data_IF_540052783429
#
_entry.id   IF_540052783429
#
_cell.length_a   1.000
_cell.length_b   1.000
_cell.length_c   1.000
_cell.angle_alpha   90.00
_cell.angle_beta   90.00
_cell.angle_gamma   90.00
#
_symmetry.space_group_name_H-M   'P 1'
#
loop_
_entity.id
_entity.type
_entity.pdbx_description
1 polymer ?
#
# COMPACT_ATOMS: atom_id res chain seq x y z
N UNK A 1 -6.13 0.82 -11.17
CA UNK A 1 -4.71 0.83 -11.53
C UNK A 1 -4.65 1.92 -12.63
N UNK A 2 -3.79 3.04 -12.20
CA UNK A 2 -3.51 4.26 -13.57
C UNK A 2 -3.14 3.59 -14.40
N UNK A 3 -2.91 4.34 -15.60
CA UNK A 3 -2.25 4.37 -17.20
C UNK A 3 -2.15 5.63 -17.61
N UNK A 4 -0.64 5.41 -17.56
CA UNK A 4 -0.70 6.83 -18.60
C UNK A 4 0.60 6.24 -20.19
N UNK A 5 -0.05 7.31 -21.09
CA UNK A 5 0.85 6.49 -22.12
C UNK A 5 1.83 7.91 -22.44
N UNK A 6 3.30 7.99 -22.77
CA UNK A 6 4.12 8.68 -22.61
C UNK A 6 4.01 9.84 -23.97
N UNK A 7 2.99 9.45 -24.75
CA UNK A 7 2.63 10.04 -26.02
C UNK A 7 2.24 11.54 -25.55
N UNK A 8 1.09 11.22 -24.47
CA UNK A 8 0.16 12.22 -23.77
C UNK A 8 0.77 13.43 -23.76
N UNK A 9 2.16 13.67 -23.50
CA UNK A 9 3.41 14.19 -22.70
C UNK A 9 4.27 15.30 -23.87
N UNK A 10 4.02 15.78 -24.86
CA UNK A 10 4.56 16.19 -25.69
C UNK A 10 5.63 17.57 -25.46
N UNK A 11 4.85 18.32 -24.36
CA UNK A 11 5.67 19.58 -23.85
C UNK A 11 6.15 19.25 -22.65
N UNK A 12 5.65 18.33 -22.32
CA UNK A 12 6.74 17.82 -20.82
C UNK A 12 8.44 17.63 -21.20
N UNK A 13 9.29 18.54 -20.50
CA UNK A 13 10.64 18.59 -20.73
C UNK A 13 11.19 17.54 -19.95
N UNK A 14 12.27 16.48 -21.03
CA UNK A 14 13.40 15.53 -19.78
C UNK A 14 14.34 15.33 -20.94
N UNK A 15 15.09 16.62 -21.46
CA UNK A 15 16.26 16.39 -21.74
C UNK A 15 17.63 15.34 -20.86
N UNK A 16 18.25 14.73 -21.75
CA UNK A 16 19.21 13.76 -21.42
C UNK A 16 20.37 15.22 -20.98
N UNK A 17 21.14 14.74 -19.80
CA UNK A 17 22.16 15.58 -19.55
C UNK A 17 23.17 16.13 -20.67
N UNK A 18 23.74 17.42 -20.62
CA UNK A 18 24.91 17.42 -21.17
C UNK A 18 24.85 18.24 -22.72
N UNK A 19 23.65 17.96 -22.94
CA UNK A 19 23.39 18.27 -24.94
C UNK A 19 22.18 19.32 -24.49
N UNK A 20 22.10 19.81 -26.39
CA UNK A 20 21.58 20.70 -27.09
C UNK A 20 20.68 20.23 -27.49
N UNK A 21 19.96 18.80 -27.27
CA UNK A 21 18.66 18.19 -27.89
C UNK A 21 17.48 18.22 -26.82
N UNK A 22 16.74 18.89 -27.34
CA UNK A 22 15.23 19.25 -26.96
C UNK A 22 14.67 17.63 -26.89
N UNK A 23 14.13 16.89 -26.09
CA UNK A 23 13.50 15.78 -25.15
C UNK A 23 12.20 16.26 -24.63
N UNK A 24 11.72 15.24 -24.75
CA UNK A 24 10.13 15.19 -23.81
C UNK A 24 9.96 13.89 -23.51
N UNK A 25 8.85 14.00 -22.38
CA UNK A 25 8.35 12.86 -22.07
C UNK A 25 7.70 11.77 -23.23
N UNK A 26 7.35 12.48 -24.31
CA UNK A 26 7.12 11.94 -25.41
C UNK A 26 8.04 11.10 -26.26
N UNK A 27 9.43 11.57 -26.38
CA UNK A 27 10.61 10.92 -26.82
C UNK A 27 11.64 10.03 -25.90
N UNK A 28 11.25 9.95 -24.42
CA UNK A 28 12.32 9.69 -24.05
C UNK A 28 11.98 9.46 -22.60
N UNK A 29 10.48 9.41 -21.64
CA UNK A 29 9.67 9.21 -20.93
C UNK A 29 9.54 7.63 -19.88
N UNK A 30 9.71 6.89 -21.06
CA UNK A 30 8.77 5.46 -20.61
C UNK A 30 9.29 5.41 -19.07
N UNK A 31 10.46 5.33 -18.48
CA UNK A 31 10.95 5.31 -17.06
C UNK A 31 9.74 6.28 -16.22
N UNK A 32 10.21 7.40 -16.52
CA UNK A 32 8.66 8.32 -15.89
C UNK A 32 7.66 8.10 -16.16
N UNK A 33 7.26 7.41 -17.02
CA UNK A 33 6.14 7.33 -17.14
C UNK A 33 5.50 6.15 -16.29
N UNK A 34 6.48 4.60 -16.85
CA UNK A 34 6.54 3.41 -15.79
C UNK A 34 6.73 3.88 -14.78
N UNK A 35 7.33 4.74 -13.76
CA UNK A 35 7.81 5.19 -11.94
C UNK A 35 6.12 5.51 -11.98
N UNK A 36 5.92 7.12 -12.52
CA UNK A 36 4.54 7.23 -12.08
C UNK A 36 3.06 6.15 -12.40
N UNK A 37 2.74 5.12 -13.24
CA UNK A 37 2.19 4.77 -12.88
C UNK A 37 2.11 3.27 -12.05
N UNK A 38 3.11 3.31 -11.35
CA UNK A 38 3.37 2.36 -10.78
C UNK A 38 3.12 2.66 -9.13
N UNK A 39 3.69 4.14 -9.11
CA UNK A 39 3.26 4.56 -7.50
C UNK A 39 2.12 5.14 -7.02
N UNK A 40 1.39 5.59 -8.12
CA UNK A 40 -0.11 5.86 -8.23
C UNK A 40 -0.93 4.53 -7.92
N UNK A 41 -0.60 3.96 -8.47
CA UNK A 41 -1.42 2.60 -8.63
C UNK A 41 -1.22 1.73 -7.26
N UNK A 42 -0.36 1.69 -6.73
CA UNK A 42 0.07 0.92 -5.73
C UNK A 42 -0.81 1.56 -4.59
N UNK A 43 -0.43 3.02 -3.99
CA UNK A 43 -1.08 3.45 -3.17
C UNK A 43 -2.79 3.91 -3.33
N UNK A 44 -3.29 3.76 -4.79
CA UNK A 44 -4.81 3.74 -5.20
C UNK A 44 -4.85 5.50 -5.35
N UNK A 45 -3.63 6.11 -5.80
CA UNK A 45 -4.43 7.90 -5.53
C UNK A 45 -3.25 8.26 -6.57
N UNK A 46 -4.04 9.51 -7.07
CA UNK A 46 -2.40 10.31 -7.38
C UNK A 46 -1.45 11.29 -6.34
N UNK A 47 -0.47 10.36 -6.55
CA UNK A 47 0.73 10.69 -5.80
C UNK A 47 1.62 11.59 -6.48
N UNK A 48 1.97 11.50 -7.92
CA UNK A 48 3.05 12.34 -8.52
C UNK A 48 1.30 13.00 -9.68
N UNK A 49 1.81 14.03 -10.19
CA UNK A 49 1.86 13.76 -11.97
C UNK A 49 3.01 13.31 -12.77
N UNK A 50 2.43 12.73 -14.11
CA UNK A 50 3.64 12.78 -15.13
C UNK A 50 4.80 13.70 -15.12
N UNK A 51 4.20 15.64 -15.12
CA UNK A 51 5.40 16.67 -15.13
C UNK A 51 6.34 16.33 -13.52
N UNK A 52 5.72 16.26 -12.51
CA UNK A 52 6.24 16.22 -11.04
C UNK A 52 7.26 14.53 -11.24
N UNK A 53 6.86 13.70 -12.12
CA UNK A 53 7.59 12.08 -11.73
C UNK A 53 8.86 12.60 -12.73
N UNK A 54 8.55 12.99 -13.80
CA UNK A 54 9.88 14.01 -14.70
C UNK A 54 10.85 14.91 -14.05
N UNK A 55 10.10 15.96 -13.48
CA UNK A 55 10.94 17.31 -12.36
C UNK A 55 11.47 16.01 -11.76
N UNK A 56 11.40 15.03 -10.94
CA UNK A 56 11.74 14.66 -9.75
C UNK A 56 12.91 13.50 -10.10
N UNK A 57 12.42 12.78 -11.57
CA UNK A 57 13.78 12.24 -11.82
C UNK A 57 14.87 12.91 -12.19
N UNK A 58 14.81 14.39 -13.27
CA UNK A 58 15.87 15.31 -13.11
C UNK A 58 16.60 15.99 -11.92
N UNK A 59 15.42 16.37 -11.24
CA UNK A 59 16.10 16.58 -9.92
C UNK A 59 17.20 16.25 -8.85
N UNK A 60 17.14 14.53 -9.02
CA UNK A 60 17.78 13.48 -8.33
C UNK A 60 18.65 12.96 -9.32
N UNK A 61 19.17 13.61 -10.61
CA UNK A 61 19.83 12.98 -11.61
C UNK A 61 19.91 11.85 -11.86
N UNK A 62 18.46 11.08 -12.13
CA UNK A 62 17.74 9.59 -12.70
C UNK A 62 17.75 9.88 -14.10
N UNK A 63 17.57 10.78 -14.99
CA UNK A 63 17.68 10.64 -16.51
C UNK A 63 19.70 10.89 -16.70
N UNK A 64 19.61 9.50 -17.59
CA UNK A 64 20.51 9.59 -18.40
C UNK A 64 20.79 9.54 -20.19
N UNK A 65 21.86 9.45 -20.94
CA UNK A 65 22.06 9.74 -21.91
C UNK A 65 20.85 8.29 -22.46
N UNK A 66 20.59 7.74 -22.16
CA UNK A 66 19.89 5.89 -22.63
C UNK A 66 18.84 5.75 -21.98
N UNK A 67 17.91 6.68 -21.54
CA UNK A 67 16.68 6.88 -20.34
C UNK A 67 16.55 7.46 -19.17
N UNK A 68 15.77 6.96 -18.49
CA UNK A 68 15.68 7.04 -17.17
C UNK A 68 16.64 5.90 -16.22
N UNK A 69 17.40 6.24 -15.31
CA UNK A 69 18.06 5.17 -14.59
C UNK A 69 16.82 4.75 -13.67
N UNK A 70 16.62 3.55 -13.69
CA UNK A 70 15.66 3.66 -13.32
C UNK A 70 15.91 3.02 -11.37
N UNK A 71 17.15 2.54 -11.30
CA UNK A 71 17.87 2.47 -9.70
C UNK A 71 17.48 3.86 -9.10
N UNK A 72 18.56 4.63 -9.68
CA UNK A 72 18.54 5.92 -9.18
C UNK A 72 17.05 6.86 -8.73
N UNK A 73 16.44 6.44 -9.79
CA UNK A 73 14.83 6.84 -9.66
C UNK A 73 14.04 6.34 -8.26
N UNK A 74 14.32 4.96 -8.13
CA UNK A 74 13.13 4.52 -7.14
C UNK A 74 14.06 4.38 -5.83
N UNK A 75 15.49 4.53 -5.55
CA UNK A 75 15.99 4.62 -4.30
C UNK A 75 15.65 6.43 -4.11
N UNK A 76 15.36 7.54 -4.74
CA UNK A 76 15.07 8.95 -4.64
C UNK A 76 13.51 8.28 -4.10
N UNK A 77 12.44 8.17 -4.83
CA UNK A 77 11.32 7.82 -4.83
C UNK A 77 10.69 7.32 -3.52
N UNK A 78 11.46 6.05 -3.04
CA UNK A 78 11.65 5.27 -2.24
C UNK A 78 11.89 6.18 -0.77
N UNK A 79 12.90 6.64 -0.51
CA UNK A 79 13.53 7.94 0.35
C UNK A 79 12.38 8.44 0.19
N UNK A 80 12.09 9.30 -0.44
CA UNK A 80 10.79 10.08 -0.22
C UNK A 80 9.62 10.27 0.31
N UNK A 81 9.11 8.01 -0.22
CA UNK A 81 8.15 7.61 0.22
C UNK A 81 8.17 6.63 1.06
N UNK A 82 8.27 6.49 2.36
CA UNK A 82 9.12 5.34 3.02
C UNK A 82 8.14 3.98 3.64
N UNK A 83 6.88 4.52 3.35
CA UNK A 83 5.34 3.30 2.85
C UNK A 83 5.87 2.46 1.77
N UNK A 84 6.90 3.53 0.41
CA UNK A 84 7.06 2.05 -0.51
C UNK A 84 8.74 1.52 -0.64
N UNK A 85 8.93 0.46 -0.85
CA UNK A 85 9.95 -0.54 -1.20
C UNK A 85 10.68 -0.92 -2.47
N UNK A 86 11.42 -1.18 -2.89
CA UNK A 86 11.49 -2.02 -4.33
C UNK A 86 12.90 -3.07 -3.70
N UNK A 87 12.77 -4.02 -4.82
CA UNK A 87 14.25 -4.96 -5.34
C UNK A 87 14.47 -4.77 -6.65
N UNK A 88 15.62 -4.78 -6.61
CA UNK A 88 16.31 -5.23 -8.43
C UNK A 88 16.51 -6.43 -7.86
N UNK A 89 16.34 -6.84 -9.02
CA UNK A 89 16.20 -8.50 -9.64
C UNK A 89 16.23 -9.32 -10.98
N UNK A 90 16.97 -9.78 -11.61
CA UNK A 90 16.79 -10.93 -13.05
C UNK A 90 16.17 -12.02 -12.97
N UNK A 91 15.49 -12.40 -11.78
CA UNK A 91 15.05 -13.62 -11.82
C UNK A 91 13.39 -13.80 -11.87
N UNK A 92 12.73 -13.99 -12.70
CA UNK A 92 11.47 -14.02 -13.30
C UNK A 92 10.47 -14.86 -11.84
N UNK A 93 11.02 -16.21 -11.29
CA UNK A 93 10.58 -16.02 -10.54
C UNK A 93 10.34 -15.86 -9.44
N UNK A 94 10.94 -14.46 -8.82
CA UNK A 94 10.87 -13.58 -8.12
C UNK A 94 9.43 -12.18 -8.23
N UNK A 95 9.71 -12.03 -9.90
CA UNK A 95 8.84 -11.13 -10.08
C UNK A 95 7.39 -11.72 -10.66
N UNK A 96 6.85 -13.36 -10.75
CA UNK A 96 5.84 -13.58 -10.73
C UNK A 96 5.37 -14.08 -9.37
N UNK A 97 6.28 -14.07 -8.22
CA UNK A 97 5.77 -14.18 -6.54
C UNK A 97 5.79 -13.15 -6.00
N UNK A 98 6.04 -11.58 -6.56
CA UNK A 98 5.36 -10.31 -6.29
C UNK A 98 4.40 -10.14 -6.94
N UNK A 99 4.35 -10.19 -8.10
CA UNK A 99 2.82 -10.03 -8.81
C UNK A 99 2.19 -10.44 -8.01
N UNK A 100 1.85 -12.18 -7.96
CA UNK A 100 0.98 -12.88 -7.04
C UNK A 100 0.66 -12.23 -5.15
N UNK A 101 1.36 -11.72 -5.04
CA UNK A 101 1.17 -10.83 -3.56
C UNK A 101 0.83 -9.58 -3.35
N UNK A 102 0.35 -8.92 -4.83
CA UNK A 102 -0.42 -7.77 -5.23
C UNK A 102 0.59 -6.80 -5.49
N UNK A 103 1.95 -6.86 -5.34
CA UNK A 103 2.95 -5.99 -5.98
C UNK A 103 3.01 -5.80 -7.36
N UNK A 104 3.66 -4.73 -7.74
CA UNK A 104 3.68 -4.14 -9.13
C UNK A 104 5.62 -4.11 -9.58
N UNK A 105 5.23 -4.62 -10.66
CA UNK A 105 6.75 -4.14 -11.12
C UNK A 105 7.01 -3.06 -12.54
N UNK A 106 8.63 -2.86 -12.44
CA UNK A 106 8.61 -1.81 -14.08
C UNK A 106 9.75 -3.06 -14.17
N UNK A 107 9.60 -3.62 -15.40
CA UNK A 107 10.58 -4.42 -16.35
C UNK A 107 11.14 -3.62 -17.60
N UNK A 108 12.62 -3.96 -17.37
CA UNK A 108 13.42 -3.81 -18.23
C UNK A 108 13.92 -4.05 -19.50
N UNK A 109 13.01 -3.95 -20.62
CA UNK A 109 13.66 -4.68 -21.81
C UNK A 109 14.26 -4.18 -22.29
N UNK A 110 15.45 -5.01 -23.04
CA UNK A 110 16.83 -5.09 -23.48
C UNK A 110 16.45 -5.14 -25.33
N UNK A 111 17.64 -4.80 -25.53
CA UNK A 111 17.64 -5.01 -27.56
C UNK A 111 18.00 -6.29 -28.11
N UNK A 112 18.42 -7.26 -27.25
CA UNK A 112 18.41 -8.42 -27.56
C UNK A 112 17.30 -9.18 -28.24
N UNK A 113 16.06 -9.16 -27.56
CA UNK A 113 14.49 -9.69 -27.83
C UNK A 113 13.43 -8.85 -27.87
N UNK A 114 13.35 -7.89 -28.86
CA UNK A 114 12.42 -7.11 -28.87
C UNK A 114 10.55 -7.66 -28.70
N UNK A 115 10.08 -7.20 -27.57
CA UNK A 115 8.49 -7.86 -26.94
C UNK A 115 7.92 -6.69 -27.38
N UNK A 116 8.24 -5.65 -26.66
CA UNK A 116 7.46 -4.26 -26.49
C UNK A 116 7.46 -3.08 -26.97
N UNK A 117 9.00 -3.42 -27.43
CA UNK A 117 9.59 -2.10 -28.38
C UNK A 117 10.80 -2.71 -29.25
N UNK A 118 11.27 -1.78 -30.47
CA UNK A 118 12.27 -2.68 -31.07
C UNK A 118 13.96 -1.75 -30.54
N UNK A 119 13.67 -1.44 -29.28
CA UNK A 119 15.18 -0.62 -28.74
C UNK A 119 14.46 -1.12 -26.88
N UNK A 120 15.36 -0.71 -25.98
CA UNK A 120 15.60 -0.45 -24.89
C UNK A 120 14.22 0.06 -24.49
N UNK A 121 13.64 -0.49 -23.27
CA UNK A 121 11.76 0.19 -22.59
C UNK A 121 11.84 -0.53 -21.80
N UNK A 122 10.98 0.54 -20.81
CA UNK A 122 10.33 0.05 -19.21
C UNK A 122 8.88 -0.39 -19.78
N UNK A 123 8.65 -1.62 -19.60
CA UNK A 123 7.05 -1.98 -19.27
C UNK A 123 6.90 -1.99 -17.64
N UNK A 124 5.51 -1.94 -17.22
CA UNK A 124 4.95 -2.30 -16.06
C UNK A 124 4.19 -3.73 -16.06
N UNK A 125 4.68 -4.67 -14.90
CA UNK A 125 4.11 -5.88 -15.02
C UNK A 125 2.97 -5.81 -13.56
N UNK A 126 1.86 -6.10 -13.96
CA UNK A 126 1.04 -5.80 -12.51
C UNK A 126 -0.10 -6.94 -12.05
N UNK A 127 -0.58 -7.72 -12.74
CA UNK A 127 -1.04 -8.44 -12.44
C UNK A 127 -0.94 -9.92 -13.51
N UNK A 128 -1.05 -11.21 -12.67
CA UNK A 128 -1.11 -12.46 -13.22
C UNK A 128 -2.42 -12.74 -14.06
N UNK A 129 -2.58 -13.09 -15.09
CA UNK A 129 -3.68 -13.67 -16.26
C UNK A 129 -3.60 -15.63 -16.65
N UNK A 130 -3.55 -15.98 -15.02
CA UNK A 130 -3.33 -17.50 -15.68
C UNK A 130 -1.98 -17.52 -15.37
N UNK A 131 -0.93 -18.24 -16.08
CA UNK A 131 0.09 -18.81 -16.17
C UNK A 131 0.86 -17.12 -17.13
N UNK A 132 0.29 -16.33 -17.18
CA UNK A 132 0.89 -15.16 -17.80
C UNK A 132 0.92 -14.11 -17.38
N UNK A 133 1.39 -13.34 -17.58
CA UNK A 133 1.47 -11.67 -17.20
C UNK A 133 0.79 -10.41 -18.04
N UNK A 134 0.32 -9.62 -17.58
CA UNK A 134 -0.56 -8.77 -18.51
C UNK A 134 0.45 -7.13 -17.80
N UNK A 135 0.68 -7.03 -19.13
CA UNK A 135 1.42 -5.86 -18.60
C UNK A 135 0.86 -4.38 -19.64
N UNK A 136 1.46 -3.44 -18.73
CA UNK A 136 0.84 -1.62 -19.22
C UNK A 136 2.21 -1.57 -20.04
N UNK A 137 2.13 -0.81 -20.99
CA UNK A 137 2.89 -0.35 -22.11
C UNK A 137 2.88 1.09 -22.19
N UNK A 138 3.59 1.82 -21.60
CA UNK A 138 3.63 3.20 -21.20
C UNK A 138 4.09 3.96 -22.60
N UNK A 139 4.37 3.32 -23.84
CA UNK A 139 4.27 3.69 -25.47
C UNK A 139 3.66 3.44 -26.19
N UNK A 140 2.23 3.17 -25.83
CA UNK A 140 1.21 2.50 -26.82
C UNK A 140 0.65 3.47 -27.56
N UNK A 141 0.77 2.70 -29.19
CA UNK A 141 0.36 3.59 -30.11
C UNK A 141 -0.94 2.13 -31.01
N UNK A 142 -1.59 2.98 -31.80
CA UNK A 142 -2.24 1.92 -32.46
C UNK A 142 -1.09 1.19 -33.70
N UNK A 143 -1.77 -0.43 -33.81
CA UNK A 143 -1.13 -1.26 -34.52
C UNK A 143 0.54 -1.80 -33.84
N UNK A 144 0.32 -1.09 -32.50
CA UNK A 144 2.10 -1.10 -31.96
C UNK A 144 2.13 -2.80 -31.72
N UNK A 145 1.28 -3.56 -31.56
CA UNK A 145 1.86 -4.96 -31.29
C UNK A 145 1.15 -5.87 -32.60
N UNK A 146 0.63 -4.93 -33.45
CA UNK A 146 0.36 -6.02 -34.75
C UNK A 146 1.95 -5.79 -35.55
N UNK A 147 2.71 -5.22 -35.23
CA UNK A 147 3.78 -4.71 -35.97
C UNK A 147 5.12 -5.97 -35.75
N UNK A 148 5.56 -5.87 -36.33
CA UNK A 148 7.26 -6.91 -36.59
C UNK A 148 7.27 -8.11 -36.18
N UNK A 149 7.94 -8.81 -34.85
CA UNK A 149 7.70 -9.95 -34.36
C UNK A 149 6.96 -10.11 -33.27
N UNK A 150 6.42 -8.83 -32.54
CA UNK A 150 5.22 -8.51 -31.65
C UNK A 150 4.19 -9.65 -31.45
N UNK A 151 3.37 -9.87 -32.73
CA UNK A 151 2.64 -10.44 -32.37
C UNK A 151 2.83 -12.49 -32.42
N UNK A 152 3.89 -12.54 -32.16
CA UNK A 152 4.33 -14.28 -31.99
C UNK A 152 4.90 -13.98 -30.65
N UNK A 153 5.36 -13.36 -30.25
CA UNK A 153 5.98 -12.62 -29.12
C UNK A 153 4.92 -12.55 -27.83
N UNK A 154 3.61 -11.95 -28.09
CA UNK A 154 2.41 -12.26 -27.32
C UNK A 154 1.40 -13.04 -27.56
N UNK A 155 0.83 -13.49 -25.87
CA UNK A 155 -0.49 -14.32 -25.82
C UNK A 155 -1.57 -13.18 -26.82
N UNK A 156 -1.42 -12.16 -26.46
CA UNK A 156 -3.18 -11.20 -27.09
C UNK A 156 -2.46 -10.12 -26.52
N UNK A 157 -3.10 -8.76 -27.59
CA UNK A 157 -3.10 -7.50 -26.75
C UNK A 157 -4.11 -6.98 -26.33
N UNK A 158 -3.98 -6.23 -25.62
CA UNK A 158 -4.83 -5.34 -24.34
C UNK A 158 -4.79 -3.59 -25.01
N UNK A 159 -6.01 -3.10 -24.84
CA UNK A 159 -6.24 -1.71 -24.76
C UNK A 159 -4.92 -0.64 -24.45
N UNK A 160 -4.00 -1.33 -23.26
CA UNK A 160 -2.91 -0.26 -22.91
C UNK A 160 -1.52 -1.42 -22.80
N UNK A 161 -1.76 -2.14 -23.47
CA UNK A 161 -0.03 -3.20 -23.22
C UNK A 161 -0.61 -4.38 -24.52
N UNK A 162 -0.37 -5.42 -23.27
CA UNK A 162 -0.27 -6.83 -23.97
C UNK A 162 -0.37 -7.81 -22.87
N UNK A 163 -0.72 -9.47 -22.97
CA UNK A 163 -0.26 -10.22 -22.42
C UNK A 163 0.42 -10.94 -22.58
N UNK A 164 1.25 -11.16 -22.11
CA UNK A 164 2.66 -11.95 -22.76
C UNK A 164 3.38 -13.13 -21.37
N UNK A 165 3.46 -14.28 -21.76
CA UNK A 165 4.12 -15.41 -21.00
C UNK A 165 5.64 -14.91 -20.37
N UNK A 166 5.50 -16.03 -19.14
CA UNK A 166 7.01 -15.60 -18.41
C UNK A 166 8.05 -15.60 -19.04
N UNK A 167 7.99 -16.51 -20.07
CA UNK A 167 9.14 -17.23 -21.05
C UNK A 167 9.69 -15.75 -21.89
N UNK A 168 8.58 -15.19 -22.51
CA UNK A 168 8.42 -14.09 -23.54
C UNK A 168 9.34 -12.84 -22.36
N UNK A 169 8.95 -13.31 -21.52
CA UNK A 169 9.16 -11.86 -20.47
C UNK A 169 10.59 -11.94 -20.28
N UNK A 170 11.27 -13.33 -19.74
CA UNK A 170 12.50 -13.46 -19.48
C UNK A 170 13.56 -13.43 -20.38
N UNK A 171 13.10 -13.47 -22.17
CA UNK A 171 13.75 -13.46 -23.53
C UNK A 171 13.63 -11.45 -23.23
N UNK A 172 12.53 -11.19 -23.36
CA UNK A 172 13.05 -9.71 -23.41
C UNK A 172 13.86 -8.84 -22.70
N UNK A 173 14.38 -9.51 -21.56
CA UNK A 173 15.08 -8.51 -20.21
C UNK A 173 16.16 -9.20 -20.51
N UNK A 174 16.85 -10.37 -21.24
CA UNK A 174 18.02 -11.37 -20.61
C UNK A 174 19.32 -10.61 -21.01
N UNK A 175 19.29 -9.35 -21.76
CA UNK A 175 20.36 -8.73 -21.51
C UNK A 175 19.93 -7.34 -20.75
N UNK A 176 19.32 -7.31 -19.72
CA UNK A 176 19.28 -6.31 -18.82
C UNK A 176 19.93 -6.97 -17.32
N UNK A 177 20.44 -6.24 -16.72
CA UNK A 177 20.91 -6.01 -14.92
C UNK A 177 20.66 -5.15 -14.15
N UNK A 178 19.92 -4.78 -13.72
CA UNK A 178 18.54 -5.61 -13.64
C UNK A 178 17.60 -5.63 -14.39
N UNK A 179 16.78 -6.81 -14.43
CA UNK A 179 15.63 -6.71 -15.97
C UNK A 179 14.43 -6.12 -14.99
N UNK A 180 14.19 -6.41 -13.55
CA UNK A 180 12.98 -6.33 -12.82
C UNK A 180 12.95 -5.37 -12.06
N UNK A 181 12.19 -4.33 -11.42
CA UNK A 181 12.83 -3.51 -10.35
C UNK A 181 10.99 -3.68 -9.30
N UNK A 182 10.82 -4.54 -8.36
CA UNK A 182 9.84 -5.07 -7.51
C UNK A 182 9.40 -3.93 -6.67
N UNK A 183 8.13 -3.49 -6.66
CA UNK A 183 7.68 -1.76 -6.09
C UNK A 183 6.73 -2.58 -4.95
N UNK A 184 7.27 -2.54 -3.76
CA UNK A 184 6.37 -2.45 -2.61
C UNK A 184 5.44 -1.24 -2.47
N UNK A 185 4.41 -1.15 -1.82
CA UNK A 185 3.40 -0.62 -0.98
C UNK A 185 3.10 -1.09 0.24
N UNK A 186 3.34 -0.53 1.00
CA UNK A 186 2.92 -0.92 2.39
C UNK A 186 2.26 0.16 3.13
N UNK A 187 0.82 -0.26 2.92
CA UNK A 187 0.20 0.70 3.54
C UNK A 187 0.46 0.96 5.43
N UNK A 188 0.45 2.67 5.55
CA UNK A 188 0.56 2.34 7.51
C UNK A 188 -0.76 1.97 8.25
N UNK A 189 -0.26 1.34 8.48
CA UNK A 189 -1.60 0.67 10.14
C UNK A 189 -1.88 2.29 10.28
N UNK A 190 -3.39 2.41 10.01
CA UNK A 190 -3.97 3.65 10.37
C UNK A 190 -3.82 3.32 11.99
N UNK A 191 -3.62 4.78 12.59
CA UNK A 191 -3.30 4.99 14.13
C UNK A 191 -4.91 4.38 14.55
N UNK A 192 -4.97 3.63 15.59
CA UNK A 192 -6.39 2.73 15.99
C UNK A 192 -7.09 3.70 16.76
N UNK A 193 -8.02 4.70 16.16
CA UNK A 193 -8.86 5.52 16.98
C UNK A 193 -9.67 5.03 17.89
N UNK A 194 -9.79 5.47 19.30
CA UNK A 194 -10.77 5.00 20.09
C UNK A 194 -12.32 5.54 19.47
N UNK A 195 -13.41 4.41 19.71
CA UNK A 195 -14.63 5.20 19.76
C UNK A 195 -15.14 6.53 20.17
N UNK A 196 -15.95 7.18 19.79
CA UNK A 196 -16.29 8.13 20.40
C UNK A 196 -17.51 7.54 21.40
N UNK A 197 -17.34 7.72 22.22
CA UNK A 197 -18.28 7.31 23.72
C UNK A 197 -18.38 8.78 24.42
N UNK A 198 -19.62 8.98 24.51
CA UNK A 198 -20.56 9.73 25.32
C UNK A 198 -20.38 9.52 26.67
N UNK A 199 -20.46 10.87 27.73
CA UNK A 199 -21.25 10.81 29.32
C UNK A 199 -22.60 11.15 29.11
N UNK A 200 -23.17 10.17 29.89
CA UNK A 200 -24.69 10.38 29.78
C UNK A 200 -25.43 9.02 28.72
N UNK A 201 -24.45 8.94 28.13
CA UNK A 201 -24.96 7.78 27.35
C UNK A 201 -25.10 6.20 27.33
N UNK A 202 -25.92 5.25 27.30
CA UNK A 202 -25.71 4.09 27.90
C UNK A 202 -25.40 3.10 26.42
N UNK A 203 -24.56 2.10 26.64
CA UNK A 203 -23.94 1.32 26.04
C UNK A 203 -24.02 -0.20 26.57
N UNK A 204 -24.39 -1.38 25.67
CA UNK A 204 -24.13 -2.45 25.70
C UNK A 204 -22.78 -3.19 25.77
N UNK A 205 -22.27 -3.82 27.18
CA UNK A 205 -20.82 -4.55 26.75
C UNK A 205 -20.99 -5.57 25.63
N UNK A 206 -19.87 -5.48 24.91
CA UNK A 206 -19.67 -6.42 23.46
C UNK A 206 -18.55 -7.74 24.26
N UNK A 207 -18.25 -7.52 25.22
CA UNK A 207 -17.51 -8.97 25.69
C UNK A 207 -17.71 -8.57 27.57
N UNK A 208 -17.43 -9.67 28.31
CA UNK A 208 -17.04 -9.52 29.63
C UNK A 208 -16.20 -8.22 30.24
N UNK A 209 -16.35 -7.34 30.89
CA UNK A 209 -15.57 -6.79 31.66
C UNK A 209 -15.16 -6.35 32.69
N UNK A 210 -13.81 -6.27 33.64
CA UNK A 210 -13.64 -5.91 34.76
C UNK A 210 -13.84 -4.91 35.02
N UNK A 211 -14.51 -4.71 36.85
CA UNK A 211 -14.93 -3.30 37.58
C UNK A 211 -13.27 -2.99 38.17
N UNK A 212 -13.15 -1.71 37.90
CA UNK A 212 -11.68 -1.37 38.89
C UNK A 212 -11.76 -0.02 39.40
N UNK A 213 -11.19 0.21 40.49
CA UNK A 213 -11.24 1.53 41.49
C UNK A 213 -11.16 2.70 40.51
N UNK A 214 -9.60 2.71 39.52
CA UNK A 214 -9.50 3.25 38.74
C UNK A 214 -9.06 3.14 37.31
N UNK A 215 -8.52 4.26 36.98
CA UNK A 215 -8.05 4.01 35.28
C UNK A 215 -6.91 3.24 35.59
N UNK A 216 -6.43 2.36 35.02
CA UNK A 216 -5.54 1.46 34.39
C UNK A 216 -5.43 0.14 35.82
N UNK A 217 -5.24 -0.97 35.21
CA UNK A 217 -5.32 -1.87 35.74
C UNK A 217 -4.66 -2.48 37.43
N UNK A 218 -3.33 -1.71 37.19
CA UNK A 218 -2.72 -1.33 38.59
C UNK A 218 -3.65 -0.35 39.50
N UNK A 219 -4.98 -0.19 39.42
CA UNK A 219 -5.89 0.63 40.32
C UNK A 219 -6.30 -0.63 41.36
N UNK A 220 -6.22 -1.69 40.56
CA UNK A 220 -6.91 -2.53 41.48
C UNK A 220 -8.18 -3.18 40.80
N UNK A 221 -9.21 -4.30 40.74
CA UNK A 221 -9.75 -4.97 40.31
C UNK A 221 -10.97 -4.59 41.60
N UNK A 222 -12.27 -3.70 41.48
CA UNK A 222 -13.37 -4.51 42.67
C UNK A 222 -13.22 -5.72 42.96
N UNK A 223 -14.00 -5.69 44.00
CA UNK A 223 -14.64 -6.87 44.62
C UNK A 223 -16.22 -6.94 44.57
N UNK A 224 -16.88 -7.71 44.14
CA UNK A 224 -18.36 -7.91 44.08
C UNK A 224 -19.14 -6.79 45.16
N UNK A 225 -18.97 -7.34 46.39
CA UNK A 225 -19.58 -6.52 47.11
C UNK A 225 -19.70 -4.79 47.30
N UNK A 226 -18.78 -4.70 46.51
CA UNK A 226 -18.19 -2.98 46.34
C UNK A 226 -19.12 -2.51 44.55
N UNK A 227 -19.89 -3.36 44.00
CA UNK A 227 -20.64 -2.89 43.20
C UNK A 227 -22.14 -2.56 43.86
N UNK A 228 -22.79 -1.44 43.32
CA UNK A 228 -23.53 -1.07 43.28
C UNK A 228 -24.85 -2.43 43.38
N UNK A 229 -26.18 -2.33 43.80
CA UNK A 229 -27.08 -3.11 43.74
C UNK A 229 -27.10 -4.27 42.12
N UNK A 230 -27.50 -2.59 41.22
CA UNK A 230 -27.21 -3.29 39.69
C UNK A 230 -26.28 -4.19 39.36
N UNK A 231 -24.78 -3.64 39.79
CA UNK A 231 -23.54 -3.95 39.10
C UNK A 231 -23.54 -5.44 39.68
N UNK A 232 -23.98 -6.03 40.77
CA UNK A 232 -24.40 -7.19 41.74
C UNK A 232 -25.23 -8.33 40.63
N UNK A 233 -26.70 -7.26 40.30
CA UNK A 233 -27.18 -8.50 39.04
C UNK A 233 -26.55 -8.97 38.31
N UNK A 234 -25.48 -7.83 37.81
CA UNK A 234 -24.87 -8.17 36.16
C UNK A 234 -23.89 -8.45 36.03
N UNK A 235 -23.48 -8.94 37.53
CA UNK A 235 -21.62 -9.52 37.70
C UNK A 235 -21.78 -11.58 37.53
N UNK A 236 -20.62 -11.72 36.77
CA UNK A 236 -20.47 -12.97 36.54
C UNK A 236 -20.17 -13.65 37.59
N UNK A 237 -19.97 -13.52 38.85
CA UNK A 237 -19.97 -14.11 40.32
C UNK A 237 -21.17 -13.36 40.92
N UNK A 238 -21.50 -14.78 41.88
CA UNK A 238 -22.13 -14.16 43.09
C UNK A 238 -21.33 -13.94 44.35
N UNK A 239 -20.63 -14.51 44.41
CA UNK A 239 -19.51 -14.47 45.28
C UNK A 239 -18.55 -13.00 46.02
N UNK A 240 -19.49 -12.60 46.87
CA UNK A 240 -18.97 -11.13 47.68
C UNK A 240 -17.36 -10.48 47.51
N UNK A 241 -16.71 -11.40 47.83
CA UNK A 241 -15.56 -11.56 47.37
C UNK A 241 -14.34 -12.00 46.35
N UNK A 242 -15.02 -12.25 45.46
CA UNK A 242 -14.52 -12.55 44.50
C UNK A 242 -14.80 -10.85 43.55
N UNK A 243 -13.52 -10.71 42.53
CA UNK A 243 -13.27 -9.86 41.97
C UNK A 243 -14.53 -9.78 41.05
N UNK A 244 -14.95 -8.25 40.70
CA UNK A 244 -15.82 -7.98 39.67
C UNK A 244 -15.50 -7.58 38.45
N UNK A 245 -16.73 -8.68 37.43
CA UNK A 245 -16.68 -8.77 36.30
C UNK A 245 -18.05 -8.00 36.18
N UNK A 246 -18.28 -7.91 35.30
CA UNK A 246 -19.99 -7.60 34.51
C UNK A 246 -19.92 -8.62 33.33
N UNK A 247 -21.67 -9.12 32.97
CA UNK A 247 -21.14 -10.00 31.64
C UNK A 247 -21.60 -9.16 30.73
N UNK A 248 -21.04 -10.12 29.41
CA UNK A 248 -21.45 -9.35 28.46
C UNK A 248 -23.11 -9.15 27.90
N UNK A 249 -23.37 -8.01 27.21
CA UNK A 249 -24.72 -7.46 26.93
C UNK A 249 -24.99 -6.41 28.36
N UNK A 250 -24.79 -6.27 29.17
CA UNK A 250 -24.62 -5.70 30.55
C UNK A 250 -24.72 -4.41 29.99
N UNK A 251 -26.15 -3.40 29.93
CA UNK A 251 -26.16 -2.21 29.96
C UNK A 251 -25.50 -1.13 30.86
N UNK A 252 -24.57 -0.49 30.49
CA UNK A 252 -23.70 0.63 31.29
C UNK A 252 -23.66 2.23 31.27
N UNK A 253 -24.11 2.71 31.48
CA UNK A 253 -24.48 4.62 31.33
C UNK A 253 -23.47 5.44 31.88
N UNK A 254 -22.25 5.44 31.09
CA UNK A 254 -21.15 6.35 31.05
C UNK A 254 -21.31 7.55 31.68
N UNK A 255 -20.56 7.65 33.24
CA UNK A 255 -20.33 8.57 33.79
C UNK A 255 -19.22 9.53 33.67
N UNK A 256 -18.20 9.40 32.96
CA UNK A 256 -16.96 9.77 33.08
C UNK A 256 -16.40 8.79 32.17
N UNK A 257 -15.22 9.73 31.28
CA UNK A 257 -14.40 8.71 30.59
C UNK A 257 -12.77 9.45 30.26
N UNK A 258 -11.86 8.85 30.77
CA UNK A 258 -10.42 9.16 30.49
C UNK A 258 -9.40 8.09 29.36
N UNK A 259 -8.76 8.45 28.93
CA UNK A 259 -7.69 8.11 28.32
C UNK A 259 -6.27 7.26 29.82
N UNK A 260 -5.86 6.20 29.64
CA UNK A 260 -4.33 5.84 30.46
C UNK A 260 -3.36 6.11 29.82
N UNK A 261 -2.02 6.07 29.93
CA UNK A 261 -0.69 6.35 29.34
C UNK A 261 -0.36 5.79 27.98
N UNK A 262 -1.23 4.19 28.46
CA UNK A 262 -1.14 3.59 26.86
C UNK A 262 -1.89 3.97 25.52
N UNK A 263 -2.50 4.89 26.26
CA UNK A 263 -3.84 5.21 25.13
C UNK A 263 -5.16 4.13 25.15
N UNK A 264 -5.36 3.21 26.24
CA UNK A 264 -6.72 2.60 26.21
C UNK A 264 -7.44 4.20 26.80
N UNK A 265 -9.06 3.40 26.53
CA UNK A 265 -10.30 4.03 26.56
C UNK A 265 -10.64 3.87 27.57
N UNK A 266 -10.49 3.94 28.88
CA UNK A 266 -11.66 3.48 29.99
C UNK A 266 -12.61 4.92 30.43
N UNK A 267 -13.98 3.62 31.51
CA UNK A 267 -14.93 4.68 31.07
C UNK A 267 -15.52 4.38 32.77
N UNK A 268 -16.10 5.42 33.35
CA UNK A 268 -16.47 5.13 34.75
C UNK A 268 -17.85 4.61 34.36
N UNK A 269 -18.54 3.58 34.87
CA UNK A 269 -20.05 3.47 35.35
C UNK A 269 -20.72 3.95 37.24
N UNK A 270 -21.45 4.12 37.57
CA UNK A 270 -21.25 3.93 39.05
C UNK A 270 -21.01 3.29 39.71
N UNK A 271 -20.27 1.99 39.39
CA UNK A 271 -20.09 0.37 40.40
C UNK A 271 -18.51 0.83 40.09
N UNK A 272 -18.05 1.56 39.09
CA UNK A 272 -16.60 1.54 39.19
C UNK A 272 -15.87 1.80 37.57
N UNK A 273 -14.74 1.88 37.44
CA UNK A 273 -13.76 2.26 35.84
C UNK A 273 -13.81 0.26 35.44
N UNK A 274 -13.56 0.99 33.73
CA UNK A 274 -13.42 -0.18 32.74
C UNK A 274 -12.93 0.20 31.95
N UNK A 275 -12.38 -1.14 31.35
CA UNK A 275 -11.73 -0.45 29.75
C UNK A 275 -12.98 -0.59 28.73
N UNK A 276 -13.20 0.61 27.97
CA UNK A 276 -14.46 0.56 27.07
C UNK A 276 -13.36 0.44 25.79
N UNK A 277 -12.21 0.91 25.68
CA UNK A 277 -11.16 0.43 24.21
C UNK A 277 -10.02 -0.18 24.57
N UNK A 278 -9.49 -0.74 23.89
CA UNK A 278 -7.97 -1.05 23.95
C UNK A 278 -7.21 -0.72 22.22
N UNK A 279 -6.35 0.05 22.35
CA UNK A 279 -5.44 0.78 21.75
C UNK A 279 -4.34 -0.40 20.85
N UNK A 280 -3.74 -1.41 21.70
CA UNK A 280 -3.19 -2.07 21.01
C UNK A 280 -3.91 -3.15 19.94
N UNK A 281 -5.09 -3.69 20.24
CA UNK A 281 -5.49 -4.89 19.34
C UNK A 281 -6.75 -4.09 18.91
N UNK A 282 -6.61 -2.65 19.00
CA UNK A 282 -7.75 -1.73 18.25
C UNK A 282 -9.11 -2.37 18.32
N UNK A 283 -9.49 -3.04 19.45
CA UNK A 283 -10.84 -3.31 19.87
C UNK A 283 -12.02 -2.59 20.99
N UNK A 284 -12.72 -2.55 20.73
CA UNK A 284 -13.90 -1.68 21.48
C UNK A 284 -15.05 -2.19 22.17
N UNK A 285 -14.92 -2.70 23.42
CA UNK A 285 -15.87 -3.40 24.51
C UNK A 285 -17.34 -2.89 24.84
N UNK A 286 -17.85 -1.80 24.04
CA UNK A 286 -18.83 -0.84 23.75
C UNK A 286 -19.18 -0.70 22.52
#
# INVERSE_FOLDING_TARGET
MFYYNQYDYPNIKYDRPNTAEVETVKTSGCGVVTACTVFNSLIGKELYTVSQMAKFSLDNGARDNSGTNMLILLKALCKKNPNFSFVATTSETQLVAHIKKGGIAICNQGDAYNVFSTSGHYVVAYKMVGKNIEILDPLMYSGKYDAYNRPKRIVKKTTNGCVVSVNEMGKATADRDPAYFLVTYTKPKTASKAPSIAVGQTYKLKAIRGIYNGVGAASGRKKVRELTADGRKNATFKDSNRNAYLKQGTKVTIVEKRFDAAGNLWARIPSGWFVAYQKKVNISFV
#
